data_IF_918726981538
#
_entry.id   IF_918726981538
#
_cell.length_a   1.000
_cell.length_b   1.000
_cell.length_c   1.000
_cell.angle_alpha   90.00
_cell.angle_beta   90.00
_cell.angle_gamma   90.00
#
_symmetry.space_group_name_H-M   'P 1'
#
loop_
_entity.id
_entity.type
_entity.pdbx_description
1 polymer ?
#
# COMPACT_ATOMS: atom_id res chain seq x y z
N UNK A 1 21.47 10.91 42.56
CA UNK A 1 20.94 10.48 43.47
C UNK A 1 19.83 9.82 43.05
N UNK A 2 19.48 8.90 42.55
CA UNK A 2 18.24 8.16 42.16
C UNK A 2 17.23 7.78 43.27
N UNK A 3 15.82 8.89 43.24
CA UNK A 3 14.73 8.77 43.93
C UNK A 3 14.84 6.96 44.04
N UNK A 4 14.48 6.82 45.57
CA UNK A 4 13.99 5.70 46.20
C UNK A 4 12.63 5.07 45.42
N UNK A 5 11.89 5.57 45.11
CA UNK A 5 11.10 4.81 44.01
C UNK A 5 11.59 4.31 42.86
N UNK A 6 12.48 4.91 42.04
CA UNK A 6 12.61 4.65 41.34
C UNK A 6 13.95 3.18 41.02
N UNK A 7 14.54 3.19 42.05
CA UNK A 7 15.60 2.45 42.63
C UNK A 7 14.84 1.03 42.89
N UNK A 8 13.41 1.05 43.75
CA UNK A 8 12.50 -0.06 43.58
C UNK A 8 11.86 -0.67 42.40
N UNK A 9 11.51 0.10 41.37
CA UNK A 9 10.97 -0.10 40.33
C UNK A 9 12.33 -0.77 39.09
N UNK A 10 13.40 -0.18 39.25
CA UNK A 10 14.28 -0.83 38.54
C UNK A 10 14.98 -2.23 39.17
N UNK A 11 14.62 -2.91 40.53
CA UNK A 11 14.79 -3.93 41.30
C UNK A 11 14.10 -5.00 40.84
N UNK A 12 12.51 -4.60 40.45
CA UNK A 12 11.30 -4.92 39.83
C UNK A 12 11.46 -5.55 38.36
N UNK A 13 12.31 -4.64 37.92
CA UNK A 13 12.13 -4.99 36.18
C UNK A 13 13.58 -6.07 36.52
N UNK A 14 14.50 -5.97 36.96
CA UNK A 14 15.56 -7.11 36.93
C UNK A 14 15.37 -8.43 37.57
N UNK A 15 14.36 -8.37 38.60
CA UNK A 15 13.81 -9.43 38.98
C UNK A 15 12.39 -9.96 38.17
N UNK A 16 11.54 -9.07 37.23
CA UNK A 16 10.92 -9.39 35.57
C UNK A 16 11.45 -10.48 34.77
N UNK A 17 12.95 -9.69 34.62
CA UNK A 17 13.59 -10.48 33.44
C UNK A 17 14.14 -11.43 33.97
N UNK A 18 14.64 -12.18 34.96
CA UNK A 18 15.41 -13.27 35.79
C UNK A 18 13.73 -14.07 36.13
N UNK A 19 12.66 -13.80 36.26
CA UNK A 19 11.25 -14.41 35.86
C UNK A 19 11.26 -15.11 34.49
N UNK A 20 11.33 -14.09 33.38
CA UNK A 20 10.45 -14.23 31.92
C UNK A 20 12.06 -15.82 31.80
N UNK A 21 13.32 -15.41 32.30
CA UNK A 21 14.09 -16.43 31.62
C UNK A 21 14.29 -17.79 32.49
N UNK A 22 13.87 -18.09 33.44
CA UNK A 22 13.00 -19.02 34.09
C UNK A 22 12.30 -19.79 33.42
N UNK A 23 11.57 -19.29 32.70
CA UNK A 23 10.32 -19.77 32.32
C UNK A 23 10.19 -19.32 30.74
N UNK A 24 11.53 -19.59 30.16
CA UNK A 24 11.70 -19.16 28.82
C UNK A 24 10.87 -19.86 27.71
N UNK A 25 10.98 -21.07 27.61
CA UNK A 25 9.64 -21.90 26.55
C UNK A 25 8.49 -21.12 26.74
N UNK A 26 7.87 -20.98 27.95
CA UNK A 26 6.36 -20.80 27.94
C UNK A 26 6.07 -19.22 27.44
N UNK A 27 7.13 -18.52 27.88
CA UNK A 27 7.42 -17.37 27.68
C UNK A 27 7.58 -16.75 26.21
N UNK A 28 8.68 -17.72 25.43
CA UNK A 28 9.13 -17.74 23.99
C UNK A 28 7.87 -18.36 23.29
N UNK A 29 6.96 -19.46 23.69
CA UNK A 29 6.01 -19.74 22.79
C UNK A 29 4.68 -18.59 22.71
N UNK A 30 4.31 -18.05 23.72
CA UNK A 30 3.56 -16.47 23.77
C UNK A 30 4.12 -15.48 23.05
N UNK A 31 5.22 -15.02 22.80
CA UNK A 31 5.91 -14.62 22.62
C UNK A 31 6.02 -14.97 20.83
N UNK A 32 5.95 -15.98 20.49
CA UNK A 32 6.21 -16.61 19.16
C UNK A 32 4.57 -16.38 18.20
N UNK A 33 3.48 -16.44 19.15
CA UNK A 33 2.65 -16.31 18.37
C UNK A 33 1.63 -15.02 18.88
N UNK A 34 2.38 -14.43 19.67
CA UNK A 34 1.95 -12.81 19.47
C UNK A 34 2.86 -11.63 18.12
N UNK A 35 4.35 -12.07 17.89
CA UNK A 35 4.57 -11.87 17.23
C UNK A 35 4.34 -11.91 15.61
N UNK A 36 3.83 -13.57 15.62
CA UNK A 36 3.09 -13.96 14.08
C UNK A 36 1.97 -12.91 13.90
N UNK A 37 0.95 -12.72 14.97
CA UNK A 37 -0.23 -12.09 14.61
C UNK A 37 0.00 -10.73 14.14
N UNK A 38 1.22 -10.21 15.33
CA UNK A 38 1.29 -8.76 14.53
C UNK A 38 2.27 -8.91 13.23
N UNK A 39 2.48 -9.99 12.76
CA UNK A 39 3.46 -10.02 12.02
C UNK A 39 2.54 -9.72 10.67
N UNK A 40 1.23 -10.97 10.95
CA UNK A 40 0.64 -10.53 9.77
C UNK A 40 -0.34 -9.56 9.49
N UNK A 41 -0.75 -9.20 10.59
CA UNK A 41 -1.66 -7.70 11.04
C UNK A 41 -0.66 -6.18 10.30
N UNK A 42 0.53 -6.24 10.90
CA UNK A 42 1.51 -5.37 10.36
C UNK A 42 1.75 -5.31 8.79
N UNK A 43 1.77 -6.70 7.73
CA UNK A 43 1.93 -6.79 6.80
C UNK A 43 1.03 -6.78 5.75
N UNK A 44 -0.23 -6.43 6.51
CA UNK A 44 -1.35 -6.22 6.16
C UNK A 44 -1.54 -4.79 5.65
N UNK A 45 -1.48 -4.30 6.75
CA UNK A 45 -1.40 -2.92 7.01
C UNK A 45 -0.55 -2.04 6.02
N UNK A 46 0.76 -2.19 6.23
CA UNK A 46 2.33 -1.87 5.22
C UNK A 46 1.64 -1.83 3.93
N UNK A 47 1.32 -3.40 3.30
CA UNK A 47 0.85 -3.41 1.93
C UNK A 47 -0.14 -2.64 1.94
N UNK A 48 -0.94 -2.45 2.53
CA UNK A 48 -2.78 -1.79 1.80
C UNK A 48 -2.42 -0.15 1.69
N UNK A 49 -1.18 0.22 2.88
CA UNK A 49 -0.85 1.19 3.08
C UNK A 49 -0.02 2.03 1.81
N UNK A 50 0.87 0.95 1.30
CA UNK A 50 1.76 1.22 -0.13
C UNK A 50 0.70 1.20 -1.25
N UNK A 51 -0.11 0.42 -1.26
CA UNK A 51 -0.83 0.24 -2.31
C UNK A 51 -2.07 1.52 -2.42
N UNK A 52 -2.32 2.13 -1.44
CA UNK A 52 -3.13 3.41 -1.22
C UNK A 52 -2.54 4.83 -1.54
N UNK A 53 -1.01 4.73 -1.32
CA UNK A 53 -0.10 5.55 -1.56
C UNK A 53 0.62 5.85 -3.01
N UNK A 54 0.54 4.43 -3.07
CA UNK A 54 0.97 4.07 -4.84
C UNK A 54 -0.38 5.14 -5.69
N UNK A 55 -1.31 4.57 -4.95
CA UNK A 55 -2.51 4.92 -5.87
C UNK A 55 -3.21 6.58 -5.99
N UNK A 56 -2.33 6.89 -4.62
CA UNK A 56 -2.43 8.69 -4.62
C UNK A 56 -1.70 9.16 -5.63
N UNK A 57 -0.48 8.61 -5.50
CA UNK A 57 0.31 9.35 -6.20
C UNK A 57 0.38 9.40 -7.58
N UNK A 58 -0.29 8.04 -8.03
CA UNK A 58 -0.53 7.95 -9.46
C UNK A 58 -1.92 9.32 -9.88
N UNK A 59 -2.70 9.28 -8.97
CA UNK A 59 -3.68 10.13 -9.25
C UNK A 59 -3.71 11.64 -9.00
N UNK A 60 -2.55 11.82 -8.62
CA UNK A 60 -1.53 13.38 -8.38
C UNK A 60 -1.70 13.78 -9.75
N UNK A 61 -1.63 13.26 -10.59
CA UNK A 61 -0.68 13.34 -12.20
C UNK A 61 -1.50 12.98 -12.72
N UNK A 62 -3.02 12.95 -12.72
CA UNK A 62 -3.99 12.23 -13.74
C UNK A 62 -4.49 13.44 -14.27
N UNK A 63 -5.19 13.86 -15.30
CA UNK A 63 -6.32 14.95 -15.74
C UNK A 63 -7.53 15.11 -14.77
N UNK A 64 -7.80 16.44 -14.13
CA UNK A 64 -9.24 16.55 -13.47
C UNK A 64 -10.38 16.05 -14.01
N UNK A 65 -10.83 15.81 -15.69
CA UNK A 65 -11.67 14.87 -16.04
C UNK A 65 -10.83 13.99 -17.19
N UNK A 66 -11.23 13.24 -17.35
CA UNK A 66 -10.91 12.15 -18.66
C UNK A 66 -12.64 11.55 -19.69
N UNK A 67 -12.60 11.88 -20.98
CA UNK A 67 -13.40 11.70 -21.54
C UNK A 67 -13.44 10.83 -22.42
N UNK A 68 -14.11 9.42 -22.09
CA UNK A 68 -13.96 8.08 -23.04
C UNK A 68 -15.53 8.17 -24.04
N UNK A 69 -15.26 7.69 -24.99
CA UNK A 69 -16.76 7.60 -26.15
C UNK A 69 -16.63 5.76 -25.92
N UNK A 70 -18.27 5.67 -25.42
CA UNK A 70 -18.25 4.20 -25.37
C UNK A 70 -19.31 4.02 -26.06
N UNK A 71 -19.53 2.86 -26.41
CA UNK A 71 -20.44 1.96 -27.54
C UNK A 71 -20.97 0.76 -27.17
N UNK A 72 -22.25 0.19 -26.77
CA UNK A 72 -22.46 -0.76 -26.09
C UNK A 72 -22.09 -1.34 -25.20
N UNK A 73 -21.16 -0.80 -24.11
CA UNK A 73 -20.66 -1.02 -23.24
C UNK A 73 -18.72 -1.13 -23.29
N UNK A 74 -18.38 -0.54 -24.47
CA UNK A 74 -16.98 -0.60 -24.87
C UNK A 74 -16.20 0.29 -25.15
N UNK A 75 -15.45 0.06 -24.66
CA UNK A 75 -14.66 2.00 -25.08
C UNK A 75 -13.82 2.24 -26.62
N UNK A 76 -14.48 3.03 -27.43
CA UNK A 76 -14.38 3.06 -28.86
C UNK A 76 -13.34 4.55 -28.89
N UNK A 77 -12.47 4.41 -29.94
CA UNK A 77 -11.60 5.92 -30.60
C UNK A 77 -12.94 6.84 -30.63
N UNK A 78 -12.47 8.09 -29.70
CA UNK A 78 -13.34 9.55 -30.05
C UNK A 78 -12.45 10.03 -30.73
N UNK A 79 -13.48 10.94 -31.73
CA UNK A 79 -13.43 11.51 -32.32
C UNK A 79 -12.54 13.10 -32.39
N UNK A 80 -11.31 13.86 -32.63
CA UNK A 80 -10.97 15.05 -32.63
C UNK A 80 -11.77 15.95 -32.54
N UNK A 81 -12.80 16.31 -33.05
CA UNK A 81 -13.66 16.88 -33.72
C UNK A 81 -14.88 17.98 -32.62
N UNK A 82 -14.78 16.24 -31.34
CA UNK A 82 -15.46 16.89 -30.03
C UNK A 82 -14.44 17.99 -29.24
N UNK A 83 -13.28 18.06 -29.32
CA UNK A 83 -12.70 18.94 -29.02
C UNK A 83 -12.88 20.61 -29.06
N UNK A 84 -13.57 20.94 -30.20
CA UNK A 84 -13.98 22.00 -31.05
C UNK A 84 -15.72 22.30 -30.24
N UNK A 85 -16.36 21.32 -30.07
CA UNK A 85 -17.28 21.50 -29.44
C UNK A 85 -16.75 21.85 -27.57
N UNK A 86 -15.64 20.78 -27.05
CA UNK A 86 -15.81 21.66 -25.54
C UNK A 86 -15.24 22.79 -25.24
N UNK A 87 -14.91 23.31 -26.29
CA UNK A 87 -14.62 25.00 -26.28
C UNK A 87 -15.53 25.94 -25.96
N UNK A 88 -16.88 25.35 -26.27
CA UNK A 88 -17.92 25.84 -25.66
C UNK A 88 -18.17 26.00 -23.99
N UNK A 89 -17.40 25.41 -23.41
CA UNK A 89 -17.70 25.12 -22.11
C UNK A 89 -16.39 26.33 -21.35
N UNK A 90 -17.21 27.31 -20.31
CA UNK A 90 -15.87 27.77 -19.38
C UNK A 90 -15.30 27.22 -18.62
N UNK A 91 -14.41 27.73 -18.17
CA UNK A 91 -13.40 27.26 -17.09
C UNK A 91 -12.60 25.70 -17.48
N UNK A 92 -12.44 25.15 -18.39
CA UNK A 92 -11.29 24.38 -19.26
C UNK A 92 -10.30 25.05 -19.56
N UNK A 93 -9.51 24.68 -19.13
CA UNK A 93 -8.04 25.63 -19.68
C UNK A 93 -7.03 25.02 -20.65
N UNK A 94 -7.39 23.59 -20.89
CA UNK A 94 -6.81 22.59 -21.49
C UNK A 94 -7.24 21.53 -22.36
N UNK A 95 -7.30 20.96 -23.45
CA UNK A 95 -7.85 19.90 -23.47
C UNK A 95 -6.48 18.93 -24.38
N UNK A 96 -6.39 17.61 -24.04
CA UNK A 96 -5.23 16.93 -24.22
C UNK A 96 -5.92 15.85 -24.75
N UNK A 97 -5.51 15.58 -26.08
CA UNK A 97 -6.10 14.42 -26.99
C UNK A 97 -4.89 13.06 -26.55
N UNK A 98 -5.20 11.68 -26.14
CA UNK A 98 -4.48 10.73 -25.78
C UNK A 98 -5.02 9.64 -26.90
N UNK A 99 -3.55 8.99 -26.98
CA UNK A 99 -3.76 7.52 -27.06
C UNK A 99 -3.35 6.79 -25.91
N UNK A 100 -3.97 5.74 -25.33
CA UNK A 100 -3.85 4.79 -24.01
C UNK A 100 -4.18 3.51 -24.61
N UNK A 101 -3.15 2.48 -24.44
CA UNK A 101 -4.07 1.21 -24.33
C UNK A 101 -2.43 0.07 -23.91
N UNK A 102 -3.88 -1.04 -24.13
CA UNK A 102 -2.40 -2.26 -23.90
C UNK A 102 -1.73 -2.98 -25.09
N UNK A 103 -0.62 -3.57 -24.75
CA UNK A 103 0.22 -3.79 -25.80
C UNK A 103 0.96 -5.20 -25.57
N UNK A 104 0.27 -6.57 -25.90
CA UNK A 104 0.50 -7.75 -25.48
C UNK A 104 1.81 -8.54 -26.04
N UNK A 105 2.86 -8.45 -26.00
CA UNK A 105 4.10 -8.82 -26.65
C UNK A 105 4.33 -10.45 -26.37
N UNK A 106 3.92 -10.76 -27.01
CA UNK A 106 3.95 -12.42 -27.17
C UNK A 106 5.31 -13.12 -27.57
N UNK A 107 6.24 -12.27 -27.46
CA UNK A 107 7.96 -13.13 -27.27
C UNK A 107 7.96 -12.84 -25.81
N UNK A 108 7.40 -12.26 -24.80
CA UNK A 108 7.91 -12.17 -23.23
C UNK A 108 6.70 -11.95 -22.78
N UNK A 109 5.66 -12.82 -23.32
CA UNK A 109 4.05 -12.75 -22.33
C UNK A 109 4.03 -11.84 -21.58
N UNK A 110 4.32 -10.94 -21.90
CA UNK A 110 4.38 -9.39 -21.10
C UNK A 110 3.18 -8.15 -21.68
N UNK A 111 2.84 -7.76 -20.90
CA UNK A 111 1.70 -6.71 -21.09
C UNK A 111 2.08 -5.27 -21.07
N UNK A 112 2.35 -4.25 -22.38
CA UNK A 112 3.06 -2.86 -22.05
C UNK A 112 1.74 -2.06 -21.61
N UNK A 113 1.69 -0.95 -21.01
CA UNK A 113 1.19 0.39 -21.27
C UNK A 113 1.16 1.34 -22.05
N UNK A 114 0.69 1.48 -23.46
CA UNK A 114 1.33 2.74 -23.98
C UNK A 114 0.65 3.46 -23.91
N UNK A 115 1.37 4.78 -23.45
CA UNK A 115 0.49 6.20 -23.13
C UNK A 115 1.42 7.26 -24.68
N UNK A 116 0.72 7.72 -25.11
CA UNK A 116 0.77 8.68 -26.14
C UNK A 116 0.08 9.77 -25.90
N UNK A 117 0.63 10.91 -26.08
CA UNK A 117 0.31 12.04 -25.73
C UNK A 117 0.79 13.36 -26.13
N UNK A 118 0.54 14.78 -26.96
CA UNK A 118 1.27 16.02 -27.46
C UNK A 118 1.55 15.95 -26.40
N UNK A 119 2.87 16.43 -25.42
CA UNK A 119 4.11 16.95 -24.78
C UNK A 119 3.67 18.70 -24.79
N UNK A 120 3.71 19.50 -25.73
CA UNK A 120 3.83 20.53 -26.17
C UNK A 120 2.39 21.14 -25.72
N UNK A 121 1.07 20.67 -25.26
CA UNK A 121 -0.06 21.27 -24.88
C UNK A 121 -0.22 21.14 -23.65
N UNK A 122 0.75 20.57 -22.88
CA UNK A 122 0.43 20.10 -21.32
C UNK A 122 1.24 21.62 -20.65
N UNK A 123 0.28 22.35 -20.03
CA UNK A 123 -0.01 23.59 -19.44
C UNK A 123 1.61 23.29 -18.27
N UNK A 124 2.32 23.85 -18.04
CA UNK A 124 3.30 23.51 -16.92
C UNK A 124 4.53 22.95 -16.83
N UNK A 125 4.88 22.10 -18.54
CA UNK A 125 6.20 21.50 -18.05
C UNK A 125 5.76 19.97 -18.16
N UNK A 126 6.65 19.07 -17.79
CA UNK A 126 6.57 17.64 -17.41
C UNK A 126 5.61 17.30 -16.06
N UNK A 127 4.14 17.71 -16.25
CA UNK A 127 3.16 17.65 -15.63
C UNK A 127 2.75 16.06 -14.98
N UNK A 128 3.29 15.50 -15.54
CA UNK A 128 3.12 14.10 -15.42
C UNK A 128 4.08 13.24 -14.27
N UNK A 129 5.01 14.03 -13.74
CA UNK A 129 5.67 14.21 -12.61
C UNK A 129 6.67 12.75 -12.69
N UNK A 130 6.40 12.31 -13.72
CA UNK A 130 7.21 11.43 -14.32
C UNK A 130 8.85 11.68 -13.84
N UNK A 131 9.78 11.02 -13.01
CA UNK A 131 10.80 11.52 -12.82
C UNK A 131 11.46 10.23 -13.66
N UNK A 132 12.63 10.60 -14.36
CA UNK A 132 13.61 9.82 -15.30
C UNK A 132 14.79 9.84 -14.49
N UNK A 133 15.73 8.69 -14.16
CA UNK A 133 16.52 7.83 -13.61
C UNK A 133 17.62 8.32 -14.51
N UNK A 134 17.37 7.42 -15.75
CA UNK A 134 18.78 7.51 -16.96
C UNK A 134 18.05 8.70 -18.24
N UNK A 135 18.63 8.91 -18.74
CA UNK A 135 17.90 9.52 -19.47
C UNK A 135 17.60 11.02 -19.64
N UNK A 136 16.67 11.82 -20.42
CA UNK A 136 15.55 12.80 -19.83
C UNK A 136 14.30 12.18 -20.36
N UNK A 137 12.97 12.72 -20.25
CA UNK A 137 12.06 12.78 -20.70
C UNK A 137 11.84 14.49 -21.34
N UNK A 138 12.10 13.75 -23.00
CA UNK A 138 11.79 14.89 -24.27
C UNK A 138 10.65 16.09 -23.63
N UNK A 139 10.69 17.44 -24.29
CA UNK A 139 9.51 18.42 -23.86
C UNK A 139 8.70 17.80 -25.38
N UNK A 140 9.38 17.40 -26.44
CA UNK A 140 8.75 17.18 -27.55
C UNK A 140 9.10 15.64 -27.82
N UNK A 141 8.06 14.60 -28.03
CA UNK A 141 8.23 13.20 -28.29
C UNK A 141 8.39 13.23 -29.58
N UNK A 142 10.01 12.91 -30.29
CA UNK A 142 9.84 12.88 -31.59
C UNK A 142 9.42 11.02 -32.06
N UNK A 143 8.79 10.95 -33.28
CA UNK A 143 8.63 9.62 -33.99
C UNK A 143 9.79 9.12 -33.73
N UNK A 144 9.58 7.65 -33.36
CA UNK A 144 10.26 6.79 -33.48
C UNK A 144 11.44 6.73 -31.97
N UNK A 145 10.97 7.46 -31.26
CA UNK A 145 11.66 7.79 -29.76
C UNK A 145 10.43 7.58 -28.50
N UNK A 146 11.06 6.53 -27.41
CA UNK A 146 10.26 6.17 -26.49
C UNK A 146 11.14 6.50 -25.02
N UNK A 147 9.95 6.64 -23.50
CA UNK A 147 10.55 6.53 -22.56
C UNK A 147 10.05 5.20 -22.17
N UNK A 148 10.86 4.62 -21.62
CA UNK A 148 10.20 3.05 -21.10
C UNK A 148 10.30 3.11 -19.53
N UNK A 149 9.32 2.10 -19.18
CA UNK A 149 9.90 1.44 -17.66
C UNK A 149 11.00 0.42 -17.27
N UNK A 150 11.38 0.51 -15.98
CA UNK A 150 12.50 -0.09 -15.56
C UNK A 150 12.59 -1.63 -15.95
N UNK A 151 10.80 -2.44 -15.92
CA UNK A 151 10.78 -3.78 -16.10
C UNK A 151 10.96 -4.05 -17.26
N UNK A 152 10.17 -2.81 -18.40
CA UNK A 152 10.41 -3.39 -19.71
C UNK A 152 11.92 -3.19 -20.28
N UNK A 153 12.36 -2.24 -20.11
CA UNK A 153 13.85 -1.93 -20.12
C UNK A 153 14.80 -3.92 -19.98
N UNK A 154 14.55 -4.41 -18.05
CA UNK A 154 15.04 -5.88 -17.99
C UNK A 154 14.42 -6.55 -18.90
N UNK A 155 12.77 -7.08 -19.05
CA UNK A 155 12.47 -7.99 -19.65
C UNK A 155 13.00 -7.74 -21.22
N UNK A 156 13.30 -6.98 -21.70
CA UNK A 156 13.66 -6.71 -23.20
C UNK A 156 14.80 -6.96 -23.27
N UNK A 157 15.88 -7.16 -22.03
CA UNK A 157 17.36 -7.53 -22.15
C UNK A 157 18.25 -5.96 -22.95
N UNK A 158 17.62 -4.84 -22.60
CA UNK A 158 17.73 -4.36 -23.15
C UNK A 158 19.67 -4.21 -23.02
N UNK A 159 20.08 -4.13 -21.66
CA UNK A 159 21.32 -3.87 -21.30
C UNK A 159 21.91 -2.58 -21.51
N UNK A 160 22.92 -2.03 -22.20
CA UNK A 160 23.38 -0.91 -22.78
C UNK A 160 22.67 -0.74 -24.13
N UNK A 161 21.83 -1.76 -24.66
CA UNK A 161 21.19 -0.92 -26.09
C UNK A 161 20.45 0.02 -25.95
N UNK A 162 20.03 0.89 -26.62
CA UNK A 162 18.85 1.85 -26.44
C UNK A 162 17.49 1.64 -27.86
N UNK A 163 18.08 0.63 -28.34
CA UNK A 163 16.65 0.38 -29.57
C UNK A 163 16.07 -0.93 -29.30
N UNK A 164 14.88 -0.67 -29.18
CA UNK A 164 13.57 -1.81 -29.13
C UNK A 164 12.75 -2.02 -30.27
N UNK A 165 12.00 -2.51 -30.51
CA UNK A 165 10.73 -3.08 -31.24
C UNK A 165 9.95 -3.63 -30.75
N UNK A 166 8.30 -3.05 -32.15
CA UNK A 166 7.28 -3.70 -31.60
C UNK A 166 6.55 -4.08 -32.65
N UNK A 167 5.57 -5.44 -32.94
CA UNK A 167 5.27 -5.61 -33.69
C UNK A 167 3.99 -4.64 -33.92
N UNK A 168 3.63 -4.47 -35.78
CA UNK A 168 2.34 -3.55 -35.70
C UNK A 168 1.10 -4.74 -35.97
N UNK A 169 -0.29 -4.03 -36.13
CA UNK A 169 -0.84 -4.81 -36.68
C UNK A 169 -0.95 -6.14 -37.81
N UNK A 170 0.09 -5.22 -38.81
CA UNK A 170 0.21 -6.06 -40.18
C UNK A 170 1.64 -6.75 -39.82
N UNK A 171 2.32 -7.11 -38.66
CA UNK A 171 2.97 -8.32 -38.26
C UNK A 171 4.49 -7.23 -38.62
N UNK A 172 4.20 -6.05 -39.11
CA UNK A 172 5.58 -5.21 -39.43
C UNK A 172 6.15 -5.15 -38.23
N UNK A 173 7.58 -4.90 -38.02
CA UNK A 173 8.36 -4.41 -36.93
C UNK A 173 9.01 -2.65 -36.55
N UNK A 174 8.35 -1.61 -36.11
CA UNK A 174 8.83 -0.57 -35.66
C UNK A 174 9.49 -0.45 -34.80
N UNK A 175 10.65 -0.13 -34.58
CA UNK A 175 11.89 0.36 -33.26
C UNK A 175 11.73 1.78 -33.12
N UNK A 176 11.78 1.65 -32.26
CA UNK A 176 12.22 2.85 -31.00
C UNK A 176 13.54 2.90 -29.99
N UNK A 177 13.77 4.49 -30.28
CA UNK A 177 14.95 4.63 -29.86
C UNK A 177 14.77 5.11 -28.16
N UNK A 178 15.00 4.36 -27.16
CA UNK A 178 14.84 5.14 -25.48
C UNK A 178 15.28 5.74 -25.22
N UNK A 179 15.37 6.87 -25.20
CA UNK A 179 15.62 8.61 -24.73
C UNK A 179 15.65 8.49 -23.18
N UNK A 180 14.76 7.70 -22.50
CA UNK A 180 14.38 7.87 -20.95
C UNK A 180 14.35 6.88 -20.37
N UNK A 181 14.25 6.43 -19.12
CA UNK A 181 14.09 5.29 -17.92
C UNK A 181 13.56 5.55 -17.25
N UNK A 182 12.17 5.43 -16.54
CA UNK A 182 11.41 5.93 -15.57
C UNK A 182 12.29 5.75 -14.27
N UNK A 183 12.27 6.40 -13.44
CA UNK A 183 12.48 6.08 -12.06
C UNK A 183 11.77 5.54 -10.53
N UNK A 184 12.79 4.35 -10.17
CA UNK A 184 11.80 3.39 -8.93
C UNK A 184 11.12 4.16 -8.28
N UNK A 185 11.12 5.15 -8.10
CA UNK A 185 9.81 5.80 -6.73
C UNK A 185 8.66 6.02 -7.86
N UNK A 186 8.72 5.76 -9.22
CA UNK A 186 7.53 5.60 -10.25
C UNK A 186 6.65 4.53 -10.25
N UNK A 187 7.73 3.44 -10.12
CA UNK A 187 7.50 1.89 -10.99
C UNK A 187 6.05 1.84 -11.00
N UNK A 188 4.89 2.23 -9.66
CA UNK A 188 3.72 1.30 -9.73
C UNK A 188 3.17 2.08 -11.17
N UNK A 189 3.59 2.92 -11.30
CA UNK A 189 2.80 4.09 -13.05
C UNK A 189 3.43 3.23 -14.23
N UNK A 190 4.22 3.40 -13.79
CA UNK A 190 5.84 3.39 -14.68
C UNK A 190 6.59 1.98 -15.52
N UNK A 191 6.34 1.15 -14.38
CA UNK A 191 6.82 -0.28 -14.56
C UNK A 191 6.59 -0.41 -16.10
N UNK A 192 5.21 -0.76 -16.08
CA UNK A 192 5.13 -1.48 -17.77
C UNK A 192 4.69 -0.37 -18.81
N UNK A 193 4.96 0.56 -18.15
CA UNK A 193 4.26 2.10 -19.53
C UNK A 193 5.38 2.28 -20.35
N UNK A 194 5.45 2.66 -21.50
CA UNK A 194 5.95 2.95 -22.55
C UNK A 194 5.06 4.52 -23.16
N UNK A 195 6.11 5.33 -22.68
CA UNK A 195 5.27 6.74 -23.28
C UNK A 195 5.72 6.91 -25.07
N UNK A 196 5.50 7.49 -25.97
CA UNK A 196 5.86 7.67 -27.28
C UNK A 196 5.16 8.56 -27.89
N UNK A 197 5.74 9.35 -29.23
CA UNK A 197 4.56 10.03 -30.01
C UNK A 197 3.64 9.38 -30.13
N UNK A 198 2.17 10.31 -30.60
CA UNK A 198 1.05 10.44 -30.49
C UNK A 198 1.09 9.62 -32.03
N UNK A 199 1.42 9.76 -33.25
CA UNK A 199 1.55 9.41 -34.64
C UNK A 199 2.07 7.51 -34.21
N UNK A 200 3.05 7.36 -33.62
CA UNK A 200 3.38 5.71 -33.23
C UNK A 200 2.70 5.44 -32.56
N UNK A 201 1.56 5.43 -31.79
CA UNK A 201 0.93 4.81 -31.15
C UNK A 201 -0.49 4.70 -31.99
N UNK A 202 -0.64 5.66 -33.04
CA UNK A 202 -1.82 5.45 -33.74
C UNK A 202 -1.18 4.80 -34.78
N UNK A 203 0.01 4.19 -35.56
CA UNK A 203 1.02 3.10 -36.35
C UNK A 203 -0.04 1.62 -35.48
N UNK A 204 0.72 1.75 -33.89
CA UNK A 204 0.60 0.53 -33.20
C UNK A 204 -0.64 0.15 -32.64
N UNK A 205 -1.23 0.83 -32.80
CA UNK A 205 -3.45 0.26 -32.62
C UNK A 205 -3.93 0.68 -33.85
N UNK A 206 -3.08 0.77 -34.82
CA UNK A 206 -4.33 1.30 -36.34
C UNK A 206 -5.55 2.22 -35.93
N UNK A 207 -5.05 3.46 -35.27
CA UNK A 207 -6.23 4.34 -34.94
C UNK A 207 -6.21 5.44 -35.87
N UNK A 208 -7.11 6.01 -36.97
CA UNK A 208 -7.52 6.83 -37.37
C UNK A 208 -6.51 8.03 -36.92
N UNK A 209 -5.71 8.93 -38.01
CA UNK A 209 -5.44 10.37 -37.51
C UNK A 209 -6.57 11.41 -37.04
N UNK A 210 -7.58 10.90 -36.88
CA UNK A 210 -9.05 12.27 -36.78
C UNK A 210 -9.25 11.56 -35.24
N UNK A 211 -9.19 10.43 -34.50
CA UNK A 211 -9.32 9.86 -33.73
C UNK A 211 -8.51 9.76 -32.44
N UNK A 212 -9.03 9.43 -31.41
CA UNK A 212 -8.09 9.43 -30.22
C UNK A 212 -8.39 8.09 -28.71
N UNK A 213 -7.82 7.89 -28.49
CA UNK A 213 -8.66 6.95 -27.45
C UNK A 213 -9.09 7.46 -26.28
N UNK A 214 -8.81 8.59 -25.60
CA UNK A 214 -9.82 9.82 -25.00
C UNK A 214 -9.28 11.46 -25.19
N UNK A 215 -9.76 11.85 -24.35
CA UNK A 215 -9.87 13.63 -23.78
C UNK A 215 -9.15 13.83 -22.73
N UNK A 216 -7.86 13.96 -21.98
CA UNK A 216 -8.07 14.70 -20.77
C UNK A 216 -8.15 15.96 -20.98
N UNK A 217 -9.54 16.72 -19.58
CA UNK A 217 -9.57 17.90 -19.11
C UNK A 217 -8.92 18.56 -18.72
N UNK A 218 -8.13 19.45 -18.51
CA UNK A 218 -7.80 20.48 -17.18
C UNK A 218 -8.53 21.71 -16.96
N UNK A 219 -9.03 21.66 -15.81
CA UNK A 219 -10.07 22.46 -15.41
C UNK A 219 -8.70 23.91 -14.39
N UNK A 220 -9.25 25.10 -14.63
CA UNK A 220 -8.64 26.36 -14.48
C UNK A 220 -9.28 26.14 -12.22
N UNK A 221 -9.97 25.92 -11.89
CA UNK A 221 -10.40 25.91 -10.71
C UNK A 221 -11.79 24.25 -10.37
N UNK A 222 -10.93 23.61 -9.26
CA UNK A 222 -10.97 22.46 -8.56
C UNK A 222 -12.46 22.28 -8.38
N UNK A 223 -12.88 23.58 -7.97
CA UNK A 223 -14.31 23.24 -7.05
C UNK A 223 -15.31 23.50 -8.62
N UNK A 224 -15.37 23.33 -9.56
CA UNK A 224 -15.88 23.69 -10.76
C UNK A 224 -15.90 22.58 -11.57
N UNK A 225 -14.72 21.11 -11.22
CA UNK A 225 -14.78 20.12 -12.15
C UNK A 225 -16.04 19.11 -11.96
N UNK A 226 -17.10 19.03 -11.26
CA UNK A 226 -18.16 18.33 -11.24
C UNK A 226 -19.01 18.86 -12.20
N UNK A 227 -18.95 20.24 -11.99
CA UNK A 227 -19.88 21.39 -12.77
C UNK A 227 -19.52 20.96 -13.91
N UNK A 228 -18.59 20.92 -14.55
CA UNK A 228 -17.95 21.08 -16.18
C UNK A 228 -18.12 19.69 -16.93
N UNK A 229 -17.82 18.39 -15.49
CA UNK A 229 -17.98 16.89 -16.02
C UNK A 229 -19.23 16.91 -16.67
N UNK A 230 -20.38 17.40 -15.72
CA UNK A 230 -22.19 17.06 -15.94
C UNK A 230 -22.29 18.19 -17.15
N UNK A 231 -22.20 19.19 -17.71
CA UNK A 231 -22.12 19.47 -18.71
C UNK A 231 -21.44 19.16 -20.11
N UNK A 232 -20.22 18.69 -19.54
CA UNK A 232 -19.75 17.69 -20.55
C UNK A 232 -20.33 16.41 -21.11
N UNK A 233 -20.53 16.08 -20.02
CA UNK A 233 -21.97 14.73 -20.11
C UNK A 233 -23.31 14.97 -21.11
N UNK A 234 -23.66 16.23 -20.95
CA UNK A 234 -25.02 16.85 -21.18
C UNK A 234 -24.54 17.35 -23.17
N UNK A 235 -23.20 17.43 -22.89
CA UNK A 235 -22.60 17.99 -24.84
C UNK A 235 -22.58 16.92 -25.13
N UNK A 236 -22.10 15.51 -24.73
CA UNK A 236 -21.39 14.40 -25.35
C UNK A 236 -22.23 13.65 -24.69
N UNK A 237 -23.23 13.01 -25.25
CA UNK A 237 -23.86 12.00 -24.47
C UNK A 237 -23.53 10.65 -24.38
N UNK A 238 -23.13 10.36 -26.07
CA UNK A 238 -22.11 9.33 -26.10
C UNK A 238 -20.99 8.98 -25.46
N UNK A 239 -20.57 9.35 -24.92
CA UNK A 239 -19.71 9.37 -23.53
C UNK A 239 -19.69 9.28 -22.15
N UNK A 240 -18.34 8.79 -21.73
CA UNK A 240 -18.12 8.65 -20.71
C UNK A 240 -17.21 9.44 -20.05
N UNK A 241 -17.87 9.85 -19.07
CA UNK A 241 -17.20 11.23 -18.48
C UNK A 241 -16.56 11.02 -16.90
N UNK A 242 -15.22 10.84 -16.60
CA UNK A 242 -14.67 10.37 -15.46
C UNK A 242 -14.32 12.08 -14.55
N UNK A 243 -14.58 12.01 -13.66
CA UNK A 243 -13.58 12.93 -12.58
C UNK A 243 -12.26 12.39 -11.59
N UNK A 244 -11.60 12.82 -11.55
CA UNK A 244 -10.39 12.65 -10.80
C UNK A 244 -11.05 11.95 -9.25
N UNK A 245 -11.91 12.80 -8.95
CA UNK A 245 -12.82 12.66 -7.69
C UNK A 245 -13.04 11.11 -7.50
N UNK A 246 -13.97 10.97 -8.74
CA UNK A 246 -14.56 9.00 -9.12
C UNK A 246 -13.59 8.05 -8.98
N UNK A 247 -12.23 8.63 -9.97
CA UNK A 247 -11.47 7.29 -9.77
C UNK A 247 -10.74 7.27 -8.18
N UNK A 248 -10.30 8.16 -7.85
CA UNK A 248 -9.97 8.59 -6.55
C UNK A 248 -10.87 7.58 -4.88
N UNK A 249 -11.95 8.24 -5.23
CA UNK A 249 -13.43 7.28 -4.52
C UNK A 249 -13.37 5.41 -4.73
N UNK A 250 -12.88 5.25 -5.94
CA UNK A 250 -12.95 3.79 -6.48
C UNK A 250 -12.03 3.58 -5.96
N UNK A 251 -10.43 4.07 -5.91
CA UNK A 251 -9.00 3.24 -5.30
C UNK A 251 -9.45 2.94 -3.92
N UNK A 252 -10.20 4.21 -3.05
CA UNK A 252 -10.50 4.10 -1.75
C UNK A 252 -11.37 3.12 -1.81
N UNK A 253 -11.96 3.11 -1.94
CA UNK A 253 -12.79 1.62 -1.51
C UNK A 253 -12.35 0.41 -1.97
N UNK A 254 -11.53 0.02 -2.45
CA UNK A 254 -11.09 -1.12 -2.81
C UNK A 254 -9.85 -1.53 -1.80
N UNK A 255 -8.94 -0.23 -1.98
CA UNK A 255 -7.58 -0.38 -0.92
C UNK A 255 -8.37 -0.26 0.46
N UNK A 256 -9.44 0.53 1.05
CA UNK A 256 -9.43 1.15 2.47
C UNK A 256 -9.37 -0.28 3.74
N UNK A 257 -9.94 0.07 4.26
CA UNK A 257 -10.21 -0.93 5.75
C UNK A 257 -11.72 -1.02 5.45
N UNK A 258 -12.55 -0.21 4.94
CA UNK A 258 -13.81 -1.06 4.02
C UNK A 258 -14.32 -2.08 3.45
N UNK A 259 -13.10 -2.62 3.25
CA UNK A 259 -12.88 -3.73 1.30
C UNK A 259 -13.27 -4.54 2.57
N UNK A 260 -14.35 -5.91 2.39
CA UNK A 260 -14.57 -6.98 3.31
C UNK A 260 -13.16 -7.84 3.69
N UNK A 261 -12.16 -7.86 3.17
CA UNK A 261 -11.10 -9.01 3.58
C UNK A 261 -10.18 -8.12 4.63
N UNK A 262 -10.11 -6.57 4.28
CA UNK A 262 -9.31 -5.94 5.55
C UNK A 262 -9.83 -6.16 6.74
N UNK A 263 -11.38 -5.99 6.79
CA UNK A 263 -12.41 -5.91 7.95
C UNK A 263 -12.00 -7.53 8.22
N UNK A 264 -11.89 -8.78 7.32
CA UNK A 264 -11.83 -10.55 7.81
C UNK A 264 -10.17 -10.41 8.61
N UNK A 265 -9.06 -9.70 8.09
CA UNK A 265 -8.35 -10.09 8.85
C UNK A 265 -7.98 -9.22 10.12
N UNK A 266 -8.45 -8.11 10.07
CA UNK A 266 -8.89 -7.44 11.41
C UNK A 266 -9.50 -8.40 12.66
N UNK A 267 -10.44 -8.82 12.04
CA UNK A 267 -11.74 -9.67 13.00
C UNK A 267 -10.57 -10.70 13.19
N UNK A 268 -9.88 -11.36 12.66
CA UNK A 268 -8.99 -12.34 12.94
C UNK A 268 -7.99 -12.23 13.90
N UNK A 269 -7.25 -10.86 13.64
CA UNK A 269 -6.21 -10.89 14.71
C UNK A 269 -6.46 -10.33 15.69
N UNK A 270 -7.51 -9.67 15.91
CA UNK A 270 -8.92 -9.53 17.17
C UNK A 270 -9.41 -10.60 17.85
N UNK A 271 -9.67 -11.45 17.33
CA UNK A 271 -10.38 -12.99 18.16
C UNK A 271 -8.57 -13.75 18.82
N UNK A 272 -7.96 -13.51 17.38
CA UNK A 272 -6.78 -14.07 17.95
C UNK A 272 -5.86 -13.40 19.53
N UNK A 273 -6.33 -12.00 19.53
CA UNK A 273 -5.52 -11.39 20.88
C UNK A 273 -6.64 -11.40 21.81
N UNK A 274 -7.59 -11.32 21.41
CA UNK A 274 -8.87 -12.04 22.62
C UNK A 274 -8.50 -13.22 23.04
N UNK A 275 -8.53 -14.45 22.08
CA UNK A 275 -7.71 -15.73 22.64
C UNK A 275 -6.73 -15.80 23.64
N UNK A 276 -5.91 -15.14 23.50
CA UNK A 276 -4.17 -14.89 24.05
C UNK A 276 -4.44 -14.04 25.25
N UNK A 277 -5.60 -12.99 25.73
CA UNK A 277 -6.14 -12.29 26.70
C UNK A 277 -6.96 -13.37 27.53
N UNK A 278 -8.04 -14.03 27.19
CA UNK A 278 -8.69 -14.88 27.81
C UNK A 278 -7.64 -15.56 28.62
N UNK A 279 -6.74 -16.47 27.88
CA UNK A 279 -6.07 -17.35 28.48
C UNK A 279 -5.21 -16.96 29.67
N UNK A 280 -4.88 -15.86 29.63
CA UNK A 280 -3.87 -14.78 30.47
C UNK A 280 -5.53 -14.28 31.75
N UNK A 281 -6.74 -14.40 31.66
CA UNK A 281 -7.64 -13.24 32.40
C UNK A 281 -8.16 -14.63 32.95
N UNK A 282 -8.20 -15.83 31.99
CA UNK A 282 -9.28 -17.03 33.18
C UNK A 282 -8.38 -17.56 34.55
N UNK A 283 -6.97 -17.20 34.55
CA UNK A 283 -6.37 -17.07 36.26
C UNK A 283 -4.58 -17.83 35.46
N UNK A 284 -4.27 -17.33 36.52
CA UNK A 284 -2.75 -17.87 36.98
C UNK A 284 -2.55 -18.92 36.93
N UNK A 285 -1.42 -19.42 36.73
CA UNK A 285 -0.99 -20.91 36.60
C UNK A 285 -0.69 -21.41 38.26
N UNK A 286 -1.20 -22.67 38.89
CA UNK A 286 -0.68 -23.24 39.90
C UNK A 286 0.78 -22.38 40.42
N UNK A 287 1.51 -22.68 38.99
CA UNK A 287 3.01 -22.27 39.82
C UNK A 287 2.69 -20.86 40.11
N UNK A 288 1.84 -19.95 39.32
CA UNK A 288 2.49 -18.47 39.37
C UNK A 288 1.71 -18.21 40.88
N UNK A 289 0.42 -18.57 40.96
CA UNK A 289 -0.15 -18.47 42.18
C UNK A 289 1.04 -18.93 43.37
N UNK A 290 1.35 -20.00 43.47
CA UNK A 290 2.45 -20.56 44.42
C UNK A 290 3.52 -19.38 44.78
N UNK A 291 4.44 -18.36 43.86
CA UNK A 291 5.28 -17.73 43.46
C UNK A 291 4.74 -16.22 44.01
N UNK A 292 3.53 -15.97 44.19
CA UNK A 292 2.71 -14.60 44.36
C UNK A 292 2.62 -15.00 46.00
N UNK A 293 2.37 -16.12 46.46
CA UNK A 293 2.05 -16.63 47.75
C UNK A 293 3.47 -16.24 48.43
N UNK A 294 4.49 -16.47 47.64
CA UNK A 294 6.09 -16.88 48.65
C UNK A 294 6.12 -15.39 48.66
N UNK A 295 5.98 -14.35 46.93
CA UNK A 295 6.50 -12.75 47.66
C UNK A 295 5.81 -12.51 48.32
N UNK A 296 5.08 -12.78 49.05
CA UNK A 296 3.85 -12.20 49.74
C UNK A 296 4.19 -12.29 51.23
N UNK A 297 4.68 -13.45 51.58
CA UNK A 297 5.43 -14.64 52.39
C UNK A 297 6.68 -13.43 52.84
N UNK A 298 7.39 -12.99 51.76
CA UNK A 298 8.93 -12.43 51.77
C UNK A 298 8.81 -10.69 52.38
N UNK A 299 7.22 -10.15 52.40
CA UNK A 299 7.16 -9.07 52.80
C UNK A 299 6.50 -7.92 51.23
N UNK A 300 6.19 -8.50 50.27
CA UNK A 300 6.12 -7.57 48.82
C UNK A 300 4.80 -7.12 48.87
N UNK A 301 4.27 -5.67 48.99
CA UNK A 301 2.74 -5.13 48.83
C UNK A 301 2.59 -5.84 47.59
N UNK A 302 0.91 -5.54 47.40
CA UNK A 302 0.16 -5.82 46.68
C UNK A 302 0.58 -4.84 44.76
N UNK A 303 0.79 -3.52 45.61
CA UNK A 303 1.61 -2.84 44.19
C UNK A 303 2.66 -3.49 43.71
N UNK A 304 3.58 -3.96 44.61
CA UNK A 304 4.94 -4.98 43.82
C UNK A 304 4.73 -5.78 42.77
N UNK A 305 3.76 -6.54 43.21
CA UNK A 305 3.37 -7.86 42.75
C UNK A 305 2.72 -7.65 41.04
N UNK A 306 1.75 -6.50 41.27
CA UNK A 306 1.11 -5.85 40.44
C UNK A 306 2.25 -5.11 39.24
N UNK A 307 3.36 -4.52 39.65
CA UNK A 307 4.46 -3.84 39.20
C UNK A 307 5.23 -5.48 38.47
N UNK A 308 5.47 -6.16 39.17
CA UNK A 308 6.03 -7.21 38.82
C UNK A 308 5.50 -7.66 37.27
N UNK A 309 4.00 -8.07 37.50
CA UNK A 309 3.24 -8.79 36.36
C UNK A 309 2.86 -7.79 35.16
N UNK A 310 2.76 -6.47 35.30
CA UNK A 310 3.21 -5.24 34.33
C UNK A 310 4.66 -5.55 33.61
N UNK A 311 5.48 -5.49 34.31
CA UNK A 311 6.82 -5.37 33.84
C UNK A 311 7.00 -6.51 32.53
N UNK A 312 6.45 -7.91 33.25
CA UNK A 312 6.91 -8.87 32.57
C UNK A 312 5.82 -9.22 31.22
N UNK A 313 4.71 -8.76 31.70
CA UNK A 313 4.15 -8.44 30.44
C UNK A 313 4.43 -7.55 29.56
N UNK A 314 4.70 -6.51 29.69
CA UNK A 314 5.33 -5.23 28.62
C UNK A 314 6.47 -5.57 28.12
N UNK A 315 7.40 -6.54 28.82
CA UNK A 315 8.38 -7.25 27.91
C UNK A 315 8.16 -7.85 27.39
N UNK A 316 7.07 -8.86 27.25
CA UNK A 316 6.87 -10.30 26.48
C UNK A 316 5.83 -9.56 25.26
N UNK A 317 5.54 -8.49 25.30
CA UNK A 317 4.19 -8.12 24.79
C UNK A 317 5.10 -7.09 23.48
N UNK A 318 5.62 -5.60 24.18
CA UNK A 318 6.76 -4.98 23.66
C UNK A 318 7.98 -5.87 22.47
N UNK A 319 8.58 -6.86 23.22
CA UNK A 319 9.49 -7.26 22.39
C UNK A 319 8.58 -8.43 21.12
N UNK A 320 7.60 -8.86 21.34
CA UNK A 320 6.77 -9.12 20.37
C UNK A 320 6.23 -8.38 18.78
N UNK A 321 5.84 -7.24 19.98
CA UNK A 321 5.73 -5.87 19.09
C UNK A 321 6.96 -5.64 18.32
N UNK A 322 7.89 -5.72 18.55
CA UNK A 322 9.24 -5.01 17.60
C UNK A 322 9.58 -6.22 16.77
N UNK A 323 9.34 -7.69 17.09
CA UNK A 323 9.50 -8.75 16.55
C UNK A 323 8.81 -8.63 15.50
N UNK A 324 7.59 -8.51 15.47
CA UNK A 324 6.16 -8.84 14.45
C UNK A 324 6.30 -7.78 13.54
N UNK A 325 6.34 -6.38 13.72
CA UNK A 325 6.42 -5.37 12.91
C UNK A 325 7.82 -5.60 12.66
N UNK A 326 8.98 -5.35 12.47
CA UNK A 326 10.57 -5.66 12.05
C UNK A 326 10.05 -6.84 10.68
N UNK A 327 9.69 -7.78 11.08
CA UNK A 327 9.29 -9.01 10.85
C UNK A 327 8.39 -8.66 9.51
N UNK A 328 7.04 -7.94 9.90
CA UNK A 328 6.15 -7.25 8.87
C UNK A 328 6.68 -6.71 7.59
N UNK A 329 7.57 -5.37 7.75
CA UNK A 329 8.35 -4.47 7.43
C UNK A 329 9.22 -5.50 6.08
N UNK A 330 10.42 -6.15 6.80
CA UNK A 330 11.07 -6.74 5.62
C UNK A 330 10.28 -7.73 4.78
N UNK A 331 9.52 -8.46 5.24
CA UNK A 331 8.80 -9.34 4.29
C UNK A 331 7.84 -8.38 3.04
N UNK A 332 7.52 -7.32 3.81
CA UNK A 332 6.57 -6.37 2.13
C UNK A 332 8.17 -5.46 1.58
N UNK A 333 9.12 -4.84 2.33
CA UNK A 333 10.32 -4.41 2.00
C UNK A 333 10.89 -5.33 0.98
N UNK A 334 11.29 -6.08 1.53
CA UNK A 334 12.44 -7.26 0.78
C UNK A 334 11.68 -8.69 0.21
N UNK A 335 10.37 -9.35 0.46
CA UNK A 335 9.77 -10.71 0.62
C UNK A 335 8.58 -9.80 -0.70
N UNK A 336 8.61 -8.78 -1.32
CA UNK A 336 7.55 -8.47 -1.83
C UNK A 336 6.44 -8.79 -1.87
N UNK A 337 6.01 -8.90 -0.20
CA UNK A 337 4.43 -9.08 0.10
C UNK A 337 4.02 -10.62 -0.38
N UNK A 338 4.92 -11.52 -0.23
CA UNK A 338 4.70 -12.35 -1.02
C UNK A 338 3.75 -13.68 -0.66
N UNK A 339 3.34 -13.11 0.52
CA UNK A 339 2.41 -14.08 1.68
C UNK A 339 0.75 -13.59 1.16
N UNK A 340 0.88 -11.99 0.61
CA UNK A 340 -0.69 -11.88 0.60
C UNK A 340 -0.81 -10.73 -0.85
N UNK A 341 0.23 -10.55 -1.21
CA UNK A 341 0.34 -9.81 -2.73
C UNK A 341 -0.26 -10.77 -3.54
N UNK A 342 -0.49 -12.33 -3.75
CA UNK A 342 -1.56 -13.09 -4.67
C UNK A 342 -3.09 -12.59 -4.05
N UNK A 343 -3.20 -13.39 -2.51
CA UNK A 343 -4.52 -12.52 -2.04
C UNK A 343 -5.21 -10.92 -2.75
N UNK A 344 -4.53 -10.12 -2.72
CA UNK A 344 -4.51 -8.53 -2.85
C UNK A 344 -4.98 -8.28 -4.19
N UNK A 345 -3.68 -8.92 -4.89
CA UNK A 345 -3.69 -8.23 -6.38
C UNK A 345 -4.60 -9.49 -6.90
N UNK A 346 -4.29 -10.85 -7.24
CA UNK A 346 -5.07 -11.52 -7.64
C UNK A 346 -3.87 -12.90 -8.16
N UNK A 347 -4.03 -14.01 -8.24
CA UNK A 347 -3.15 -14.76 -8.91
C UNK A 347 -3.08 -14.52 -10.51
N UNK A 348 -3.12 -13.69 -11.44
CA UNK A 348 -2.77 -13.55 -12.41
C UNK A 348 -1.43 -12.86 -12.11
N UNK A 349 -0.58 -13.41 -12.95
CA UNK A 349 0.87 -13.06 -13.26
C UNK A 349 0.97 -11.72 -14.06
N UNK A 350 0.74 -10.85 -13.85
CA UNK A 350 0.95 -9.76 -14.06
C UNK A 350 2.77 -9.24 -14.26
N UNK A 351 2.76 -9.56 -15.43
CA UNK A 351 4.17 -9.20 -16.05
C UNK A 351 4.69 -7.90 -16.70
N UNK A 352 4.82 -6.71 -16.19
CA UNK A 352 5.97 -6.90 -15.43
C UNK A 352 5.76 -7.02 -14.13
N UNK A 353 6.09 -7.68 -13.13
CA UNK A 353 6.19 -7.29 -11.68
C UNK A 353 6.21 -6.34 -11.02
N UNK A 354 5.72 -5.23 -10.33
CA UNK A 354 6.20 -4.40 -9.66
C UNK A 354 6.24 -4.31 -8.06
N UNK A 355 7.57 -3.40 -7.71
CA UNK A 355 7.72 -3.54 -6.19
C UNK A 355 6.58 -2.34 -5.76
N UNK A 356 6.00 -2.84 -4.46
CA UNK A 356 5.77 -2.30 -3.40
C UNK A 356 6.39 -1.69 -2.51
N UNK A 357 6.85 -0.40 -2.08
CA UNK A 357 7.78 0.41 -1.18
C UNK A 357 6.63 0.26 -0.08
N UNK A 358 7.03 -0.05 1.23
CA UNK A 358 6.31 -0.35 2.58
C UNK A 358 6.13 0.78 3.03
N UNK A 359 4.88 1.18 2.94
CA UNK A 359 4.25 3.20 3.81
C UNK A 359 3.81 2.74 5.45
N UNK A 360 5.27 2.91 6.35
CA UNK A 360 4.41 2.98 7.87
C UNK A 360 4.21 4.47 8.34
N UNK A 361 3.69 4.60 8.33
CA UNK A 361 3.13 6.08 9.36
C UNK A 361 3.09 5.80 11.15
N UNK A 362 3.11 6.33 11.75
CA UNK A 362 3.14 6.47 13.28
C UNK A 362 1.76 5.79 13.79
N UNK A 363 0.95 6.48 12.87
CA UNK A 363 -0.83 6.16 13.18
C UNK A 363 -0.94 4.49 13.15
N UNK A 364 -0.45 3.82 12.02
CA UNK A 364 -0.49 2.43 11.46
C UNK A 364 0.60 1.56 13.17
N UNK A 365 1.53 2.00 13.33
CA UNK A 365 2.10 1.86 14.45
C UNK A 365 1.40 1.32 15.82
N UNK A 366 1.06 3.21 15.90
CA UNK A 366 -0.33 2.77 17.12
C UNK A 366 -1.46 2.39 17.19
N UNK A 367 -1.61 2.43 15.89
CA UNK A 367 -3.25 1.14 15.74
C UNK A 367 -2.90 -0.55 16.24
N UNK A 368 -1.50 -1.02 15.25
CA UNK A 368 -1.04 -2.17 16.06
C UNK A 368 -0.87 -2.22 17.15
N UNK A 369 0.21 -1.55 17.96
CA UNK A 369 -0.20 -1.12 19.08
C UNK A 369 -1.05 -1.19 20.31
N UNK A 370 -2.14 -0.52 20.13
CA UNK A 370 -2.80 -0.20 20.68
C UNK A 370 -4.32 -1.61 21.19
N UNK A 371 -4.13 -2.31 19.82
CA UNK A 371 -4.94 -3.65 19.59
C UNK A 371 -4.54 -5.01 20.09
N UNK A 372 -3.03 -4.72 19.97
CA UNK A 372 -2.58 -5.89 20.46
C UNK A 372 -1.84 -5.73 21.83
N UNK A 373 -1.30 -4.76 22.61
CA UNK A 373 -0.05 -4.50 23.53
C UNK A 373 -1.10 -3.97 25.10
N UNK A 374 -1.80 -2.95 24.39
CA UNK A 374 -3.13 -2.80 25.31
C UNK A 374 -4.10 -3.75 26.01
N UNK A 375 -4.62 -4.44 25.55
CA UNK A 375 -5.58 -5.84 25.68
C UNK A 375 -4.85 -7.14 26.57
N UNK A 376 -3.55 -7.23 25.80
CA UNK A 376 -2.64 -7.88 26.82
C UNK A 376 -2.21 -7.73 28.15
N UNK A 377 -1.93 -6.63 28.30
CA UNK A 377 -1.81 -5.79 29.51
C UNK A 377 -2.58 -5.89 30.33
N UNK A 378 -4.40 -5.58 30.21
CA UNK A 378 -5.55 -5.33 30.52
C UNK A 378 -5.39 -6.63 31.65
N UNK A 379 -4.91 -7.85 30.27
CA UNK A 379 -5.73 -9.64 30.90
C UNK A 379 -4.90 -9.81 31.78
N UNK A 380 -3.48 -9.67 31.54
CA UNK A 380 -2.58 -9.78 32.88
C UNK A 380 -3.02 -9.24 34.03
N UNK A 381 -3.09 -7.99 34.21
CA UNK A 381 -3.20 -7.39 35.52
C UNK A 381 -4.11 -7.46 36.29
N UNK A 382 -5.23 -7.75 35.24
CA UNK A 382 -6.64 -8.58 36.18
C UNK A 382 -6.24 -9.13 37.30
N UNK A 383 -6.37 -10.67 36.63
CA UNK A 383 -6.04 -11.90 37.79
C UNK A 383 -5.10 -11.65 38.48
N UNK A 384 -3.89 -10.87 37.88
CA UNK A 384 -2.96 -10.98 39.58
C UNK A 384 -3.14 -9.55 40.32
N UNK A 385 -4.17 -9.15 40.16
CA UNK A 385 -4.67 -8.08 41.37
C UNK A 385 -5.80 -8.88 42.03
N UNK A 386 -6.88 -9.90 41.18
CA UNK A 386 -7.34 -10.96 41.99
C UNK A 386 -6.87 -11.74 42.91
N UNK A 387 -5.48 -12.28 42.92
CA UNK A 387 -4.78 -13.17 43.20
C UNK A 387 -4.20 -12.43 44.72
N UNK A 388 -3.27 -11.69 44.06
CA UNK A 388 -2.81 -10.85 45.20
C UNK A 388 -3.63 -10.16 46.49
N UNK A 389 -4.86 -9.90 46.31
CA UNK A 389 -5.68 -9.54 47.61
C UNK A 389 -6.02 -10.37 48.26
N UNK A 390 -6.17 -11.66 47.78
CA UNK A 390 -6.28 -13.09 48.51
C UNK A 390 -5.11 -13.47 49.57
N UNK A 391 -5.40 -13.42 51.04
CA UNK A 391 -4.69 -14.09 51.69
C UNK A 391 -3.63 -15.11 51.41
N UNK A 392 -2.32 -15.24 51.82
CA UNK A 392 -1.44 -16.42 51.57
C UNK A 392 -1.44 -17.46 51.38
N UNK A 393 -2.34 -18.07 52.89
CA UNK A 393 -2.44 -19.45 53.33
C UNK A 393 -3.86 -20.17 52.22
N UNK A 394 -4.44 -18.79 51.57
CA UNK A 394 -5.67 -19.91 50.54
C UNK A 394 -4.87 -20.01 48.97
N UNK A 395 -3.38 -19.37 49.15
CA UNK A 395 -2.47 -19.38 47.59
C UNK A 395 -2.40 -20.76 47.67
N UNK A 396 -1.17 -21.09 48.62
CA UNK A 396 -0.51 -22.24 49.06
C UNK A 396 -1.09 -23.80 49.07
N UNK A 397 -2.20 -24.22 49.48
CA UNK A 397 -2.79 -25.13 49.59
C UNK A 397 -3.35 -25.15 47.91
#
# INVERSE_FOLDING_TARGET
>A
MIPKGMEKQFNILDFSLSSLWRRKQKNLGIMLVFAVVIFLLGSFQMLTGALTNSAEAVLENTPEITIQKMSAGRQEAIPLAYIEKLHSIYGIRVIIPRIWGYYFDESNLANYTILALETDSMPGGNRLNLTVDKGYFPEKMKSGTAVIGRSIHDILGLGERRIFSLFRPDLSLKSFDVVGLFSQKTDLLTNDLIVMNLDDARDLFNIPASMVTDLCVYVSNPTEIETIAKKIAVLLPDTRVLTKTQIQKTYQVVFSWRSGFASICLLTALIAFAILAWDKASGLSPEEKREIGILKILGWETGDILALRFWESTLVSALAFIIGCTAAYIHVAFGDASLLKPVMVGWSVIHPPFRLLPSVTLADLLLIFTFSVLPYLGATVIPAWRCSTVPPDSVIR
#
